data_IF_644037956764
#
_entry.id   IF_644037956764
#
_cell.length_a   1.000
_cell.length_b   1.000
_cell.length_c   1.000
_cell.angle_alpha   90.00
_cell.angle_beta   90.00
_cell.angle_gamma   90.00
#
_symmetry.space_group_name_H-M   'P 1'
#
loop_
_entity.id
_entity.type
_entity.pdbx_description
1 polymer ?
#
# COMPACT_ATOMS: atom_id res chain seq x y z
N UNK A 1 -37.25 0.83 -26.33
CA UNK A 1 -36.53 1.17 -25.58
C UNK A 1 -35.69 2.25 -25.65
N UNK A 2 -35.99 3.59 -24.92
CA UNK A 2 -35.70 4.82 -25.12
C UNK A 2 -34.09 4.72 -25.14
N UNK A 3 -33.12 4.95 -26.04
CA UNK A 3 -32.06 5.37 -25.83
C UNK A 3 -31.66 7.12 -25.22
N UNK A 4 -31.21 7.07 -24.01
CA UNK A 4 -31.15 8.36 -23.72
C UNK A 4 -29.83 9.29 -24.44
N UNK A 5 -29.86 10.29 -24.96
CA UNK A 5 -29.23 11.32 -25.62
C UNK A 5 -27.58 11.48 -25.54
N UNK A 6 -27.56 11.71 -26.75
CA UNK A 6 -26.54 12.07 -27.55
C UNK A 6 -24.98 12.17 -26.72
N UNK A 7 -24.31 10.86 -26.64
CA UNK A 7 -22.91 11.49 -26.12
C UNK A 7 -22.00 11.28 -27.20
N UNK A 8 -21.03 12.65 -27.02
CA UNK A 8 -19.61 12.87 -28.07
C UNK A 8 -19.12 12.02 -28.21
N UNK A 9 -19.53 11.04 -26.77
CA UNK A 9 -18.06 10.02 -27.09
C UNK A 9 -18.30 8.84 -28.08
N UNK A 10 -17.15 8.36 -29.00
CA UNK A 10 -17.38 6.99 -30.08
C UNK A 10 -17.90 6.13 -28.71
N UNK A 11 -18.49 5.30 -30.15
CA UNK A 11 -18.54 3.82 -29.40
C UNK A 11 -17.26 2.74 -29.18
N UNK A 12 -16.92 2.30 -28.20
CA UNK A 12 -16.13 1.50 -28.02
C UNK A 12 -15.96 0.17 -27.62
N UNK A 13 -15.43 -0.95 -28.17
CA UNK A 13 -15.76 -2.01 -27.62
C UNK A 13 -14.27 -2.12 -26.46
N UNK A 14 -14.20 -2.92 -25.22
CA UNK A 14 -12.99 -3.03 -24.11
C UNK A 14 -12.13 -3.89 -24.91
N UNK A 15 -10.75 -3.36 -25.16
CA UNK A 15 -10.00 -4.28 -25.59
C UNK A 15 -9.50 -5.43 -24.08
N UNK A 16 -9.19 -4.70 -23.53
CA UNK A 16 -7.79 -5.24 -22.13
C UNK A 16 -8.40 -4.27 -21.34
N UNK A 17 -8.25 -5.39 -19.64
CA UNK A 17 -8.50 -4.47 -18.11
C UNK A 17 -7.22 -4.45 -17.61
N UNK A 18 -6.97 -3.48 -17.08
CA UNK A 18 -5.83 -3.37 -16.25
C UNK A 18 -6.32 -3.25 -14.82
N UNK A 19 -5.31 -4.14 -14.01
CA UNK A 19 -5.82 -3.91 -12.92
C UNK A 19 -4.39 -3.16 -12.11
N UNK A 20 -5.36 -2.81 -11.02
CA UNK A 20 -3.74 -1.77 -10.40
C UNK A 20 -4.39 -1.33 -8.76
N UNK A 21 -3.54 -0.44 -8.00
CA UNK A 21 -3.93 -0.21 -6.71
C UNK A 21 -4.36 1.47 -6.83
N UNK A 22 -5.46 2.35 -6.79
CA UNK A 22 -5.10 3.45 -6.83
C UNK A 22 -4.80 4.34 -5.44
N UNK A 23 -3.22 5.18 -5.57
CA UNK A 23 -3.10 6.05 -5.03
C UNK A 23 -4.10 7.21 -4.08
N UNK A 24 -3.35 7.29 -3.32
CA UNK A 24 -4.21 8.23 -1.87
C UNK A 24 -4.65 10.08 -3.15
N UNK A 25 -3.84 10.43 -3.74
CA UNK A 25 -3.61 11.23 -4.47
C UNK A 25 -4.74 10.76 -5.98
N UNK A 26 -4.63 9.90 -6.60
CA UNK A 26 -5.67 9.58 -7.48
C UNK A 26 -7.34 9.57 -6.83
N UNK A 27 -7.39 9.09 -5.84
CA UNK A 27 -8.67 8.33 -4.97
C UNK A 27 -9.06 10.38 -5.00
N UNK A 28 -8.31 11.05 -4.37
CA UNK A 28 -8.94 12.56 -4.38
C UNK A 28 -8.72 12.85 -5.45
N UNK A 29 -8.16 13.03 -6.37
CA UNK A 29 -8.34 13.65 -7.55
C UNK A 29 -9.59 13.30 -8.87
N UNK A 30 -10.40 12.07 -8.25
CA UNK A 30 -11.18 11.02 -9.20
C UNK A 30 -12.43 11.73 -8.18
N UNK A 31 -12.24 11.99 -7.16
CA UNK A 31 -13.33 12.03 -6.04
C UNK A 31 -14.47 13.71 -6.05
N UNK A 32 -15.54 14.03 -6.10
CA UNK A 32 -16.96 14.49 -6.77
C UNK A 32 -16.62 15.35 -5.16
N UNK A 33 -16.17 14.63 -3.80
CA UNK A 33 -16.10 15.71 -2.74
C UNK A 33 -15.02 16.30 -2.26
N UNK A 34 -15.38 17.62 -2.88
CA UNK A 34 -14.09 18.47 -1.70
C UNK A 34 -13.53 18.61 -0.87
N UNK A 35 -12.66 18.21 -0.27
CA UNK A 35 -12.46 17.93 1.18
C UNK A 35 -12.99 17.20 2.15
N UNK A 36 -13.31 15.99 0.97
CA UNK A 36 -13.90 14.72 2.03
C UNK A 36 -15.37 14.86 1.92
N UNK A 37 -15.96 13.73 2.55
CA UNK A 37 -16.80 13.68 3.50
C UNK A 37 -16.64 13.58 4.90
N UNK A 38 -16.97 14.26 5.50
CA UNK A 38 -16.31 15.31 7.09
C UNK A 38 -17.48 14.97 7.96
N UNK A 39 -18.66 14.61 7.33
CA UNK A 39 -19.57 14.32 8.20
C UNK A 39 -20.18 12.96 8.36
N UNK A 40 -20.42 12.03 9.20
CA UNK A 40 -21.14 11.02 9.45
C UNK A 40 -22.75 10.67 9.43
N UNK A 41 -23.72 12.23 9.48
CA UNK A 41 -24.59 12.47 9.20
C UNK A 41 -25.19 12.55 7.31
N UNK A 42 -26.41 11.69 7.45
CA UNK A 42 -26.72 11.04 6.14
C UNK A 42 -27.65 12.34 5.64
N UNK A 43 -28.70 13.54 6.67
CA UNK A 43 -29.54 13.97 6.51
C UNK A 43 -29.49 15.14 7.22
N UNK A 44 -29.89 16.39 6.94
CA UNK A 44 -29.58 17.66 7.81
C UNK A 44 -31.19 18.22 7.35
N UNK A 45 -31.93 18.22 8.19
CA UNK A 45 -33.18 19.35 7.81
C UNK A 45 -34.48 18.51 7.22
N UNK A 46 -34.40 17.35 6.99
CA UNK A 46 -34.55 16.47 5.99
C UNK A 46 -34.32 16.18 4.54
N UNK A 47 -32.99 16.98 3.82
CA UNK A 47 -32.69 17.08 2.64
C UNK A 47 -30.91 16.48 3.30
N UNK A 48 -30.51 15.56 1.86
CA UNK A 48 -29.19 15.32 1.96
C UNK A 48 -27.79 16.16 2.69
N UNK A 49 -27.23 15.67 3.00
CA UNK A 49 -26.05 16.69 3.87
C UNK A 49 -25.03 16.94 2.96
N UNK A 50 -24.63 17.77 2.51
CA UNK A 50 -23.54 18.21 2.08
C UNK A 50 -22.31 18.08 2.67
N UNK A 51 -21.11 17.49 2.37
CA UNK A 51 -20.20 16.62 2.98
C UNK A 51 -20.65 15.42 3.66
N UNK A 52 -21.53 14.87 4.44
CA UNK A 52 -21.97 14.02 4.64
C UNK A 52 -21.95 12.57 3.48
N UNK A 53 -22.41 11.31 3.85
CA UNK A 53 -22.32 10.22 3.37
C UNK A 53 -23.21 10.30 2.33
N UNK A 54 -24.25 10.67 2.20
CA UNK A 54 -25.02 10.81 1.34
C UNK A 54 -25.19 12.18 0.55
N UNK A 55 -23.88 12.69 -0.13
CA UNK A 55 -23.72 13.99 -0.84
C UNK A 55 -24.29 13.85 -2.19
N UNK A 56 -25.07 15.01 -2.44
CA UNK A 56 -26.42 14.80 -3.43
C UNK A 56 -25.18 14.62 -4.93
N UNK A 57 -23.66 15.37 -4.49
CA UNK A 57 -22.91 15.19 -5.88
C UNK A 57 -22.41 13.75 -6.04
N UNK A 58 -22.35 12.84 -5.26
CA UNK A 58 -22.08 11.11 -5.30
C UNK A 58 -23.33 10.63 -5.94
N UNK A 59 -24.30 11.42 -6.00
CA UNK A 59 -25.33 10.47 -6.92
C UNK A 59 -26.89 10.76 -6.10
N UNK A 60 -27.70 10.51 -6.49
CA UNK A 60 -29.35 10.79 -5.96
C UNK A 60 -29.95 9.11 -5.85
N UNK A 61 -30.50 9.46 -4.65
CA UNK A 61 -32.11 8.36 -4.45
C UNK A 61 -33.18 8.45 -5.05
N UNK A 62 -33.56 9.39 -4.77
CA UNK A 62 -34.97 10.04 -4.73
C UNK A 62 -35.38 10.64 -6.28
N UNK A 63 -36.51 10.06 -6.98
CA UNK A 63 -37.09 10.22 -8.41
C UNK A 63 -36.81 11.63 -8.65
N UNK A 64 -37.32 12.67 -7.71
CA UNK A 64 -37.60 13.69 -7.67
C UNK A 64 -36.18 14.89 -8.04
N UNK A 65 -35.30 14.19 -7.43
CA UNK A 65 -33.77 14.50 -7.33
C UNK A 65 -33.16 14.58 -8.42
N UNK A 66 -31.83 15.33 -8.84
CA UNK A 66 -31.16 15.31 -9.52
C UNK A 66 -29.52 15.25 -9.01
N UNK A 67 -28.74 14.35 -9.71
CA UNK A 67 -27.16 14.31 -9.22
C UNK A 67 -26.81 16.07 -9.47
N UNK A 68 -25.86 16.15 -8.65
CA UNK A 68 -25.35 17.89 -8.56
C UNK A 68 -23.99 17.49 -9.73
N UNK A 69 -23.35 16.45 -10.03
CA UNK A 69 -22.32 16.29 -10.42
C UNK A 69 -22.71 16.42 -12.41
N UNK A 70 -23.40 15.25 -12.60
CA UNK A 70 -24.02 14.82 -13.49
C UNK A 70 -25.17 15.06 -14.30
N UNK A 71 -26.25 16.02 -13.40
CA UNK A 71 -27.60 15.74 -13.75
C UNK A 71 -28.06 15.03 -13.89
N UNK A 72 -27.62 13.99 -13.65
CA UNK A 72 -28.55 12.81 -14.15
C UNK A 72 -29.65 12.14 -13.01
N UNK A 73 -30.73 11.41 -13.27
CA UNK A 73 -31.63 10.68 -12.19
C UNK A 73 -30.60 9.51 -11.79
N UNK A 74 -31.99 9.12 -11.00
CA UNK A 74 -31.10 7.52 -10.23
C UNK A 74 -31.08 6.39 -11.28
N UNK A 75 -31.59 5.85 -12.67
CA UNK A 75 -31.08 4.98 -13.25
C UNK A 75 -29.60 5.58 -14.17
N UNK A 76 -30.15 6.57 -14.52
CA UNK A 76 -29.01 6.77 -15.37
C UNK A 76 -27.02 7.86 -15.29
N UNK A 77 -27.80 8.18 -13.99
CA UNK A 77 -26.26 9.02 -13.05
C UNK A 77 -25.58 7.21 -12.29
N UNK A 78 -24.20 7.23 -13.48
CA UNK A 78 -23.56 5.84 -12.74
C UNK A 78 -23.26 5.82 -11.45
N UNK A 79 -23.07 7.26 -10.76
CA UNK A 79 -22.65 7.20 -9.23
C UNK A 79 -20.87 7.62 -9.32
N UNK A 80 -20.87 8.91 -8.51
CA UNK A 80 -19.96 9.46 -8.65
C UNK A 80 -19.38 9.29 -6.89
N UNK A 81 -17.71 9.11 -7.01
CA UNK A 81 -16.75 8.79 -5.91
C UNK A 81 -16.84 9.60 -5.07
N UNK A 82 -17.02 9.33 -3.73
CA UNK A 82 -16.31 10.47 -2.69
C UNK A 82 -15.28 10.02 -1.94
N UNK A 83 -14.68 10.89 -0.98
CA UNK A 83 -13.39 9.85 -0.55
C UNK A 83 -13.57 10.46 0.94
N UNK A 84 -13.15 9.52 1.85
CA UNK A 84 -12.79 10.26 3.10
C UNK A 84 -11.17 10.08 3.64
N UNK A 85 -10.88 11.33 4.33
CA UNK A 85 -9.21 11.44 4.74
C UNK A 85 -9.27 10.46 5.50
N UNK A 86 -8.58 9.92 6.30
CA UNK A 86 -8.13 9.52 7.42
C UNK A 86 -7.15 10.18 8.29
N UNK A 87 -7.27 10.33 9.63
CA UNK A 87 -6.40 11.02 10.36
C UNK A 87 -4.89 10.49 10.33
N UNK A 88 -4.89 9.11 10.35
CA UNK A 88 -3.44 8.13 10.81
C UNK A 88 -3.89 7.13 9.36
N UNK A 89 -2.35 6.91 9.06
CA UNK A 89 -2.42 5.40 7.80
C UNK A 89 -3.17 4.37 8.73
N UNK A 90 -4.20 3.48 7.51
CA UNK A 90 -4.54 1.93 8.44
C UNK A 90 -4.11 0.94 7.59
N UNK A 91 -3.69 -0.63 8.24
CA UNK A 91 -3.35 -1.62 7.29
C UNK A 91 -4.73 -1.95 6.48
N UNK A 92 -4.46 -2.25 4.90
CA UNK A 92 -5.38 -2.87 4.21
C UNK A 92 -5.31 -4.48 4.58
N UNK A 93 -6.48 -4.57 5.03
CA UNK A 93 -6.20 -6.00 5.31
C UNK A 93 -6.43 -7.22 4.18
N UNK A 94 -6.36 -7.06 3.28
CA UNK A 94 -6.15 -7.38 1.92
C UNK A 94 -4.55 -7.44 2.08
N UNK A 95 -3.94 -7.18 1.94
CA UNK A 95 -2.42 -6.50 1.93
C UNK A 95 -1.05 -6.70 3.40
N UNK A 96 -2.68 -6.71 4.51
CA UNK A 96 -1.41 -7.32 5.72
C UNK A 96 -0.02 -8.33 5.60
N UNK A 97 -0.60 -9.41 4.74
CA UNK A 97 0.28 -10.40 5.21
C UNK A 97 1.25 -9.96 3.49
N UNK A 98 1.08 -9.30 2.92
CA UNK A 98 2.80 -8.72 1.89
C UNK A 98 3.28 -8.03 2.66
N UNK A 99 2.47 -7.26 3.43
CA UNK A 99 3.55 -5.95 4.03
C UNK A 99 4.02 -6.64 5.00
N UNK A 100 4.17 -7.92 5.81
CA UNK A 100 4.63 -8.35 6.70
C UNK A 100 6.19 -8.80 5.92
N UNK A 101 5.38 -9.96 4.68
CA UNK A 101 6.78 -10.75 3.49
C UNK A 101 7.50 -9.30 3.37
N UNK A 102 7.76 -7.87 3.15
CA UNK A 102 8.20 -7.00 2.31
C UNK A 102 9.04 -6.18 3.52
N UNK A 103 8.32 -6.09 4.93
CA UNK A 103 8.92 -5.55 6.01
C UNK A 103 10.07 -6.92 6.42
N UNK A 104 10.19 -7.70 6.52
CA UNK A 104 11.01 -9.02 6.44
C UNK A 104 12.28 -9.27 5.32
N UNK A 105 11.98 -7.90 4.04
CA UNK A 105 13.02 -8.31 3.14
C UNK A 105 13.90 -6.30 3.51
N UNK A 106 13.24 -5.92 4.27
CA UNK A 106 13.69 -4.24 4.09
C UNK A 106 14.39 -4.14 5.68
N UNK A 107 15.35 -3.49 5.68
CA UNK A 107 15.76 -3.54 7.24
C UNK A 107 14.57 -1.98 7.88
N UNK A 108 14.41 -2.57 9.27
CA UNK A 108 13.69 -1.54 10.01
C UNK A 108 14.08 -0.63 10.56
N UNK A 109 15.37 -0.02 10.19
CA UNK A 109 16.02 0.99 10.40
C UNK A 109 16.19 2.04 9.59
N UNK A 110 17.10 1.74 8.74
CA UNK A 110 17.90 2.17 7.40
C UNK A 110 17.02 2.18 5.90
N UNK A 111 15.87 0.87 6.19
CA UNK A 111 14.79 1.21 5.28
C UNK A 111 15.72 0.43 3.94
N UNK A 112 16.56 0.21 3.96
CA UNK A 112 17.52 -0.80 2.98
C UNK A 112 17.23 -1.76 2.57
N UNK A 113 16.69 -2.35 1.62
CA UNK A 113 17.14 -4.19 1.34
C UNK A 113 18.13 -5.03 2.18
N UNK A 114 17.66 -6.61 2.83
CA UNK A 114 18.68 -6.49 3.31
C UNK A 114 19.59 -7.76 2.48
N UNK A 115 19.09 -7.60 1.09
CA UNK A 115 19.54 -8.64 -0.09
C UNK A 115 19.95 -7.44 -1.38
N UNK A 116 21.43 -7.01 -1.52
CA UNK A 116 21.54 -6.00 -2.91
C UNK A 116 20.79 -6.50 -4.06
N UNK A 117 20.66 -5.90 -5.25
CA UNK A 117 20.55 -6.65 -6.33
C UNK A 117 21.13 -6.90 -7.17
N UNK A 118 22.78 -6.72 -6.80
CA UNK A 118 24.34 -6.65 -7.60
C UNK A 118 24.12 -8.83 -7.10
N UNK A 119 23.77 -9.26 -5.84
CA UNK A 119 23.25 -10.54 -5.55
C UNK A 119 23.18 -11.74 -6.53
N UNK A 120 24.26 -12.46 -6.97
CA UNK A 120 24.32 -13.91 -7.98
C UNK A 120 22.69 -14.15 -7.65
N UNK A 121 22.48 -14.51 -6.76
CA UNK A 121 20.89 -15.43 -6.33
C UNK A 121 19.40 -14.53 -6.82
N UNK A 122 20.03 -13.07 -6.25
CA UNK A 122 18.50 -12.36 -6.79
C UNK A 122 18.02 -12.31 -8.15
N UNK A 123 19.66 -12.13 -8.76
CA UNK A 123 19.78 -12.16 -10.69
C UNK A 123 18.90 -14.06 -11.02
N UNK A 124 19.54 -14.74 -10.54
CA UNK A 124 18.76 -15.92 -10.83
C UNK A 124 17.47 -16.16 -10.04
N UNK A 125 16.71 -15.53 -8.89
CA UNK A 125 15.46 -15.15 -8.71
C UNK A 125 14.58 -14.69 -10.10
N UNK A 126 15.48 -13.18 -9.98
CA UNK A 126 14.68 -12.57 -11.99
C UNK A 126 14.51 -13.04 -12.66
N UNK A 127 15.88 -13.44 -13.13
CA UNK A 127 15.61 -15.00 -14.57
C UNK A 127 14.80 -15.88 -14.06
N UNK A 128 14.47 -16.50 -13.45
CA UNK A 128 13.28 -17.86 -12.72
C UNK A 128 11.93 -16.96 -12.76
N UNK A 129 11.50 -15.94 -12.13
CA UNK A 129 10.32 -15.26 -12.17
C UNK A 129 10.03 -14.64 -12.96
N UNK A 130 10.80 -14.51 -14.45
CA UNK A 130 10.29 -13.54 -15.66
C UNK A 130 9.07 -13.85 -16.33
N UNK A 131 8.57 -15.16 -16.30
CA UNK A 131 7.28 -15.42 -16.39
C UNK A 131 6.33 -15.53 -15.17
N UNK A 132 7.03 -15.40 -13.99
CA UNK A 132 5.47 -16.00 -12.75
C UNK A 132 6.04 -14.41 -11.59
N UNK A 133 5.57 -13.38 -12.19
CA UNK A 133 5.47 -12.11 -10.93
C UNK A 133 5.21 -12.42 -9.61
N UNK A 134 4.11 -13.03 -9.48
CA UNK A 134 3.41 -13.62 -8.60
C UNK A 134 4.24 -14.13 -7.32
N UNK A 135 4.80 -14.87 -7.92
CA UNK A 135 6.21 -15.80 -7.07
C UNK A 135 7.48 -15.02 -6.87
N UNK A 136 7.88 -13.93 -7.10
CA UNK A 136 8.89 -13.38 -6.90
C UNK A 136 9.14 -12.83 -5.74
N UNK A 137 8.15 -12.88 -5.10
CA UNK A 137 8.40 -11.93 -3.54
C UNK A 137 8.73 -12.83 -2.92
N UNK A 138 7.59 -14.33 -3.05
CA UNK A 138 7.76 -15.63 -2.22
C UNK A 138 9.51 -16.03 -2.00
N UNK A 139 10.59 -15.86 -3.52
CA UNK A 139 11.91 -16.38 -3.58
C UNK A 139 12.75 -14.95 -3.16
N UNK A 140 12.16 -13.39 -2.99
CA UNK A 140 12.86 -12.66 -2.29
C UNK A 140 12.87 -12.87 -0.73
N UNK A 141 11.83 -13.26 -0.57
CA UNK A 141 11.60 -13.57 0.95
C UNK A 141 12.29 -14.70 1.58
N UNK A 142 12.15 -15.49 0.53
CA UNK A 142 12.70 -16.92 1.37
C UNK A 142 14.41 -16.71 1.55
N UNK A 143 15.08 -16.01 0.71
CA UNK A 143 16.50 -15.27 0.65
C UNK A 143 17.00 -14.26 2.23
N UNK A 144 15.60 -13.53 2.24
CA UNK A 144 15.75 -12.67 3.73
C UNK A 144 15.92 -13.15 4.88
N UNK A 145 14.81 -14.08 4.94
CA UNK A 145 14.26 -14.66 6.00
C UNK A 145 15.36 -15.14 7.16
N UNK A 146 16.28 -15.54 6.51
CA UNK A 146 17.45 -16.04 7.42
C UNK A 146 18.52 -14.64 7.56
N UNK A 147 18.82 -13.53 7.11
CA UNK A 147 19.13 -12.19 7.30
C UNK A 147 18.72 -11.81 8.71
N UNK A 148 19.24 -12.02 9.81
CA UNK A 148 19.00 -11.13 10.91
C UNK A 148 19.95 -10.03 11.06
N UNK A 149 20.93 -9.67 10.73
CA UNK A 149 21.34 -8.46 10.66
C UNK A 149 21.66 -7.82 9.50
N UNK A 150 21.51 -6.60 9.39
CA UNK A 150 21.56 -5.28 8.31
C UNK A 150 23.04 -5.33 8.12
N UNK A 151 23.83 -5.92 6.69
CA UNK A 151 25.29 -5.85 6.89
C UNK A 151 25.10 -4.77 5.42
N UNK A 152 24.22 -4.37 5.18
CA UNK A 152 23.85 -3.17 3.91
C UNK A 152 24.11 -4.33 2.36
N UNK A 153 23.43 -4.96 1.95
CA UNK A 153 23.40 -5.35 0.50
C UNK A 153 24.83 -6.08 0.12
N UNK A 154 25.73 -5.82 0.24
CA UNK A 154 26.87 -6.71 0.02
C UNK A 154 27.94 -7.01 1.41
N UNK A 155 28.00 -8.47 1.74
CA UNK A 155 29.33 -9.92 0.86
C UNK A 155 28.05 -11.02 0.98
N UNK A 156 28.79 -11.85 0.04
CA UNK A 156 29.48 -13.16 0.50
C UNK A 156 30.41 -13.59 -0.69
N UNK A 157 31.69 -13.03 -0.64
CA UNK A 157 32.70 -14.03 -2.21
C UNK A 157 33.25 -14.74 -0.36
N UNK A 158 32.90 -16.31 -0.79
CA UNK A 158 34.05 -16.96 0.52
C UNK A 158 34.35 -17.49 -0.34
N UNK A 159 36.00 -16.60 -0.77
CA UNK A 159 37.21 -17.48 -1.13
C UNK A 159 38.13 -16.53 -1.63
N UNK A 160 39.00 -16.09 -0.82
CA UNK A 160 40.23 -15.91 -0.93
C UNK A 160 40.71 -14.96 0.39
N UNK A 161 41.54 -15.63 1.08
CA UNK A 161 42.51 -14.70 1.98
C UNK A 161 43.28 -14.00 1.78
N UNK A 162 43.54 -12.25 1.85
CA UNK A 162 44.46 -11.33 1.69
C UNK A 162 44.32 -10.60 0.90
N UNK A 163 44.09 -9.75 1.10
CA UNK A 163 44.27 -8.09 0.94
C UNK A 163 43.71 -7.45 1.63
N UNK A 164 44.46 -6.26 2.59
CA UNK A 164 44.00 -5.20 2.68
C UNK A 164 44.14 -4.09 1.83
N UNK A 165 42.87 -3.41 1.83
CA UNK A 165 42.22 -2.09 1.46
C UNK A 165 42.04 -2.22 -0.37
N UNK A 166 40.98 -2.32 -0.69
CA UNK A 166 40.28 -1.67 -1.36
C UNK A 166 38.48 -1.51 -0.70
N UNK A 167 38.42 -0.35 -0.57
CA UNK A 167 36.78 -0.11 -0.05
C UNK A 167 36.02 -0.21 -1.12
N UNK A 168 35.34 -1.33 -1.66
CA UNK A 168 34.87 -1.28 -2.76
C UNK A 168 33.05 -0.20 -2.38
N UNK A 169 32.45 0.42 -3.38
CA UNK A 169 31.88 1.39 -3.77
C UNK A 169 30.48 0.72 -2.86
N UNK A 170 30.18 0.47 -2.20
CA UNK A 170 28.83 -0.72 -1.24
C UNK A 170 28.34 -0.05 -0.68
N UNK A 171 26.56 0.29 -0.73
CA UNK A 171 25.81 0.78 -0.32
C UNK A 171 25.34 0.59 1.22
N UNK A 172 26.58 0.76 1.92
CA UNK A 172 26.48 0.59 3.40
C UNK A 172 24.75 0.33 4.07
N UNK A 173 24.99 -0.78 5.28
CA UNK A 173 24.40 -1.12 6.09
C UNK A 173 24.56 -0.71 7.27
N UNK A 174 23.11 -0.02 7.86
CA UNK A 174 23.38 0.07 9.52
C UNK A 174 23.68 -0.85 10.64
N UNK A 175 23.98 -2.21 10.25
CA UNK A 175 24.55 -3.15 11.14
C UNK A 175 23.69 -3.40 12.37
N UNK A 176 22.05 -3.40 12.07
CA UNK A 176 21.17 -3.35 13.32
C UNK A 176 20.49 -4.81 13.45
N UNK A 177 20.12 -5.47 14.17
CA UNK A 177 19.55 -6.70 14.12
C UNK A 177 18.07 -6.37 13.24
N UNK A 178 17.57 -7.51 13.21
CA UNK A 178 16.52 -7.33 12.17
C UNK A 178 14.85 -8.69 13.42
N UNK A 179 14.17 -7.42 13.45
CA UNK A 179 13.09 -8.34 14.45
C UNK A 179 12.86 -9.20 13.27
N UNK A 180 11.97 -10.36 14.57
CA UNK A 180 10.69 -11.43 14.19
C UNK A 180 9.43 -10.39 14.22
N UNK A 181 8.73 -10.59 13.05
CA UNK A 181 7.53 -9.71 12.89
C UNK A 181 6.53 -10.72 13.20
N UNK A 182 5.63 -10.58 14.27
CA UNK A 182 4.34 -11.48 14.15
C UNK A 182 3.18 -10.82 14.49
N UNK A 183 2.29 -11.23 13.69
CA UNK A 183 0.31 -10.67 13.44
C UNK A 183 -0.39 -11.69 14.42
N UNK A 184 -0.97 -10.65 15.50
CA UNK A 184 -2.54 -11.42 15.70
C UNK A 184 -3.37 -10.12 15.73
N UNK A 185 -4.23 -10.59 14.98
CA UNK A 185 -5.02 -10.06 14.65
C UNK A 185 -5.07 -9.19 13.31
N UNK A 186 -5.64 -7.56 13.59
CA UNK A 186 -4.76 -6.57 13.01
C UNK A 186 -3.72 -5.82 13.57
N UNK A 187 -3.16 -6.53 14.92
CA UNK A 187 -1.89 -5.79 14.81
C UNK A 187 -0.50 -6.57 14.49
N UNK A 188 0.12 -5.52 14.53
CA UNK A 188 1.75 -6.06 14.22
C UNK A 188 2.91 -6.35 15.47
N UNK A 189 3.67 -6.45 15.77
CA UNK A 189 4.87 -6.87 16.70
C UNK A 189 6.00 -7.23 16.10
N UNK A 190 6.79 -6.77 16.66
CA UNK A 190 8.25 -6.48 16.33
C UNK A 190 9.06 -7.12 17.68
N UNK A 191 9.92 -8.30 17.38
CA UNK A 191 10.57 -8.93 18.38
C UNK A 191 11.87 -8.91 17.79
N UNK A 192 13.03 -8.89 19.21
CA UNK A 192 14.48 -8.30 18.63
C UNK A 192 14.92 -9.85 19.58
N UNK A 193 15.41 -10.63 19.30
CA UNK A 193 16.19 -12.04 20.22
C UNK A 193 17.91 -11.71 21.02
N UNK A 194 18.30 -10.66 19.59
CA UNK A 194 19.64 -10.40 20.43
C UNK A 194 19.53 -8.51 19.73
N UNK A 195 19.12 -8.08 20.94
CA UNK A 195 19.21 -6.53 21.11
C UNK A 195 21.06 -6.34 20.89
N UNK A 196 21.54 -5.29 20.32
CA UNK A 196 22.72 -4.89 20.45
C UNK A 196 23.16 -4.16 21.72
N UNK A 197 21.61 -3.22 22.21
CA UNK A 197 22.07 -2.18 23.52
C UNK A 197 21.58 -2.49 24.20
N UNK A 198 21.46 -2.44 25.76
CA UNK A 198 20.57 -2.35 26.65
C UNK A 198 18.74 -1.37 26.70
N UNK A 199 19.43 -0.61 25.82
CA UNK A 199 18.30 0.81 25.01
C UNK A 199 17.24 0.03 24.40
N UNK A 200 17.89 -0.80 23.54
CA UNK A 200 16.66 -1.97 22.77
C UNK A 200 15.14 -2.40 22.93
N UNK A 201 14.04 -1.79 22.89
CA UNK A 201 13.21 -2.88 23.47
C UNK A 201 12.71 -4.26 22.77
N UNK A 202 13.06 -5.15 23.74
CA UNK A 202 12.95 -6.46 23.08
C UNK A 202 11.34 -6.65 21.98
N UNK A 203 10.32 -6.04 22.54
CA UNK A 203 8.88 -6.00 21.79
C UNK A 203 8.23 -4.60 21.53
N UNK A 204 7.85 -4.77 20.32
CA UNK A 204 7.63 -3.01 20.51
C UNK A 204 6.03 -3.53 19.21
N UNK A 205 5.28 -2.74 19.45
CA UNK A 205 4.12 -2.33 18.42
C UNK A 205 4.34 -1.85 16.80
N UNK A 206 4.02 -2.71 15.78
CA UNK A 206 4.18 -1.59 14.83
C UNK A 206 3.12 -0.58 14.51
N UNK A 207 3.38 0.11 14.22
CA UNK A 207 1.91 1.07 14.17
C UNK A 207 2.13 0.80 12.53
N UNK A 208 1.03 1.74 11.95
CA UNK A 208 0.89 1.86 10.42
C UNK A 208 1.85 2.75 10.09
N UNK A 209 2.03 3.80 10.71
CA UNK A 209 3.14 5.04 10.32
C UNK A 209 3.97 4.49 10.42
N UNK A 210 4.44 3.80 11.48
CA UNK A 210 6.31 3.09 11.31
C UNK A 210 6.35 2.66 9.88
N UNK A 211 4.92 2.06 9.70
CA UNK A 211 5.50 1.27 8.32
C UNK A 211 5.76 1.78 6.98
N UNK A 212 4.65 2.83 7.52
CA UNK A 212 4.59 4.15 6.10
C UNK A 212 6.11 4.73 6.17
N UNK A 213 6.60 4.69 6.98
CA UNK A 213 7.90 5.91 6.65
C UNK A 213 9.32 4.65 6.54
N UNK A 214 8.94 3.78 6.83
CA UNK A 214 10.12 2.38 6.42
C UNK A 214 9.88 2.55 4.96
N UNK A 215 8.23 2.15 4.52
CA UNK A 215 8.32 1.87 2.98
C UNK A 215 8.18 3.64 1.96
N UNK A 216 8.16 4.30 2.59
CA UNK A 216 8.59 5.91 2.03
C UNK A 216 9.84 5.88 1.16
N UNK A 217 11.11 5.38 1.71
CA UNK A 217 12.19 5.11 1.86
C UNK A 217 12.74 4.43 0.39
N UNK A 218 12.06 3.50 0.51
CA UNK A 218 12.12 2.57 -0.71
C UNK A 218 12.80 2.91 -1.85
N UNK A 219 13.64 2.96 -2.36
CA UNK A 219 13.78 3.58 -3.96
C UNK A 219 12.69 2.97 -5.14
N UNK A 220 12.17 3.43 -5.96
CA UNK A 220 11.62 3.27 -7.21
C UNK A 220 11.61 1.78 -7.71
N UNK A 221 13.56 2.09 -8.17
CA UNK A 221 14.17 0.80 -8.73
C UNK A 221 14.17 -0.34 -8.19
N UNK A 222 14.09 -0.46 -6.36
CA UNK A 222 14.44 -1.54 -5.53
C UNK A 222 13.21 -2.28 -5.80
N UNK A 223 11.65 -1.29 -5.35
CA UNK A 223 10.50 -1.93 -5.86
C UNK A 223 10.22 -2.38 -7.29
N UNK A 224 10.51 -1.67 -8.53
CA UNK A 224 10.36 -2.43 -9.74
C UNK A 224 11.44 -3.76 -9.91
N UNK A 225 12.50 -3.81 -9.67
CA UNK A 225 12.99 -4.89 -9.03
C UNK A 225 12.60 -6.58 -8.03
N UNK A 226 12.26 -5.83 -7.30
CA UNK A 226 11.83 -7.12 -6.39
C UNK A 226 10.23 -7.50 -6.24
N UNK A 227 9.50 -6.58 -6.55
CA UNK A 227 8.34 -6.53 -6.13
C UNK A 227 7.57 -6.68 -7.86
N UNK A 228 7.90 -6.57 -8.76
CA UNK A 228 7.61 -6.29 -9.95
C UNK A 228 5.79 -6.02 -10.45
N UNK A 229 4.97 -5.47 -9.29
CA UNK A 229 4.13 -4.66 -10.11
C UNK A 229 3.70 -3.34 -9.33
N UNK A 230 4.45 -2.72 -9.91
CA UNK A 230 4.22 -0.75 -9.80
C UNK A 230 2.97 -0.95 -9.32
N UNK A 231 2.31 -1.42 -9.54
CA UNK A 231 0.61 -1.03 -8.87
C UNK A 231 0.81 -1.86 -7.20
N UNK A 232 1.78 -1.98 -6.77
CA UNK A 232 1.31 -2.20 -5.53
C UNK A 232 1.91 -1.16 -4.79
N UNK A 233 1.75 0.09 -5.06
CA UNK A 233 2.39 1.27 -4.17
C UNK A 233 2.09 1.04 -3.18
N UNK A 234 3.48 1.08 -2.35
CA UNK A 234 3.67 1.03 -1.11
C UNK A 234 2.66 1.67 -0.68
N UNK A 235 1.78 3.15 -1.35
CA UNK A 235 0.46 3.74 -0.57
C UNK A 235 -0.63 3.21 -0.60
N UNK A 236 -0.65 1.71 -1.45
CA UNK A 236 -2.06 1.07 -1.58
C UNK A 236 -2.01 0.12 -0.24
N UNK A 237 -0.63 -0.42 0.14
CA UNK A 237 -0.69 -1.33 1.41
C UNK A 237 -1.69 -0.49 3.05
N UNK A 238 -1.21 0.52 2.44
CA UNK A 238 -1.42 1.59 3.70
C UNK A 238 -2.84 2.30 3.20
N UNK A 239 -3.69 2.08 3.84
CA UNK A 239 -5.13 2.87 3.54
C UNK A 239 -5.07 4.60 4.34
N UNK A 240 -4.90 5.26 3.53
CA UNK A 240 -4.78 6.94 4.01
C UNK A 240 -6.03 7.44 3.84
N UNK A 241 -6.64 7.50 2.73
CA UNK A 241 -8.13 7.88 1.72
C UNK A 241 -9.03 6.42 1.31
N UNK A 242 -10.21 6.46 1.90
CA UNK A 242 -11.14 5.69 1.60
C UNK A 242 -11.95 5.82 0.48
N UNK A 243 -12.27 5.47 -0.67
CA UNK A 243 -13.63 5.34 -1.16
C UNK A 243 -14.52 4.98 -1.16
N UNK A 244 -15.18 6.02 -0.71
CA UNK A 244 -16.97 6.27 -0.08
C UNK A 244 -17.71 4.35 -0.49
N UNK A 245 -17.50 4.11 -1.48
CA UNK A 245 -18.36 3.24 -1.89
C UNK A 245 -17.32 1.80 -1.07
N UNK A 246 -16.69 1.89 -0.64
CA UNK A 246 -15.72 0.91 -0.40
C UNK A 246 -16.36 1.14 1.58
N UNK A 247 -16.48 2.05 2.07
CA UNK A 247 -16.71 1.73 3.42
C UNK A 247 -17.76 1.11 3.86
N UNK A 248 -19.03 0.35 3.57
CA UNK A 248 -19.50 -0.34 3.54
C UNK A 248 -19.18 -1.60 4.57
N UNK A 249 -17.75 -2.01 3.70
CA UNK A 249 -17.30 -3.32 4.28
C UNK A 249 -16.34 -2.65 5.78
N UNK A 250 -15.98 -1.49 5.83
CA UNK A 250 -14.97 -0.95 7.07
C UNK A 250 -16.22 -0.57 8.27
N UNK A 251 -17.36 -0.80 8.21
CA UNK A 251 -18.32 -0.40 9.71
C UNK A 251 -17.95 -1.53 10.62
N UNK A 252 -17.34 -2.57 10.38
CA UNK A 252 -16.97 -3.54 11.33
C UNK A 252 -15.44 -3.14 12.08
N UNK A 253 -14.89 -2.06 11.76
CA UNK A 253 -13.22 -1.83 12.04
C UNK A 253 -13.71 -0.52 12.78
N UNK A 254 -14.16 0.09 12.65
CA UNK A 254 -14.47 1.71 13.26
C UNK A 254 -15.05 1.92 14.39
N UNK A 255 -15.92 0.60 15.02
CA UNK A 255 -16.47 0.68 16.14
C UNK A 255 -15.56 0.70 17.30
N UNK A 256 -14.29 0.77 17.14
CA UNK A 256 -13.96 1.03 18.43
C UNK A 256 -12.39 1.93 18.13
N UNK A 257 -12.83 2.82 17.28
CA UNK A 257 -12.20 4.39 17.73
C UNK A 257 -12.94 5.42 17.72
#
# INVERSE_FOLDING_TARGET
MATTNDSKAPLRQVKRVQFGILSPDEIRRMSVTEGGIRFPETMEGGRPKLGGLMDPRQGVIDRSSRCQTCAGNMTECPGHFGHIDLAKPVFHIGFITKTIKVLRCVCFYCSKLLVSPTNPKIKEVVMKSKGQPRKRLTYVYDLCKGKNICEGGEDMDIGKEGDEGKRGSGHGGCGHYQPSIRRQGLDLTAEWKHPNEDTQEKKITITAERVWEILKHITGEYIIFYFLSVYICIAGILSIVCTVHCFQMFKSIFKNI
#
